data_IF_411159288092
#
_entry.id   IF_411159288092
#
_cell.length_a   1.000
_cell.length_b   1.000
_cell.length_c   1.000
_cell.angle_alpha   90.00
_cell.angle_beta   90.00
_cell.angle_gamma   90.00
#
_symmetry.space_group_name_H-M   'P 1'
#
loop_
_entity.id
_entity.type
_entity.pdbx_description
1 polymer ?
#
# COMPACT_ATOMS: atom_id res chain seq x y z
N UNK A 1 21.93 -37.11 -17.16
CA UNK A 1 21.81 -35.54 -17.85
C UNK A 1 21.99 -34.73 -16.94
N UNK A 2 22.72 -34.06 -17.25
CA UNK A 2 22.71 -32.90 -15.66
C UNK A 2 22.72 -31.57 -17.01
N UNK A 3 21.78 -31.10 -17.09
CA UNK A 3 21.35 -29.60 -17.30
C UNK A 3 22.28 -28.78 -16.24
N UNK A 4 23.49 -27.94 -17.61
CA UNK A 4 23.87 -26.64 -16.01
C UNK A 4 23.21 -25.43 -16.10
N UNK A 5 23.32 -25.06 -15.09
CA UNK A 5 22.44 -24.12 -14.69
C UNK A 5 23.26 -22.68 -14.58
N UNK A 6 23.63 -22.87 -16.09
CA UNK A 6 24.31 -21.42 -16.49
C UNK A 6 23.20 -20.34 -17.05
N UNK A 7 22.89 -19.37 -15.83
CA UNK A 7 22.22 -17.56 -16.13
C UNK A 7 20.76 -18.35 -16.32
N UNK A 8 19.98 -18.56 -14.91
CA UNK A 8 18.76 -17.97 -14.72
C UNK A 8 19.18 -16.37 -14.16
N UNK A 9 20.00 -15.51 -15.36
CA UNK A 9 20.99 -14.59 -14.91
C UNK A 9 19.04 -13.70 -14.54
N UNK A 10 19.46 -12.95 -13.90
CA UNK A 10 18.57 -11.78 -13.56
C UNK A 10 18.21 -10.65 -14.70
N UNK A 11 17.68 -11.38 -15.61
CA UNK A 11 17.40 -10.73 -17.05
C UNK A 11 16.53 -8.86 -16.54
N UNK A 12 17.49 -7.86 -16.70
CA UNK A 12 17.16 -6.84 -15.65
C UNK A 12 15.68 -6.18 -16.26
N UNK A 13 14.57 -6.78 -17.12
CA UNK A 13 14.00 -6.83 -17.53
C UNK A 13 12.56 -8.01 -17.47
N UNK A 14 12.67 -8.78 -16.60
CA UNK A 14 11.77 -9.94 -16.03
C UNK A 14 10.96 -9.11 -15.18
N UNK A 15 9.39 -8.55 -15.27
CA UNK A 15 8.29 -8.49 -14.54
C UNK A 15 7.49 -9.47 -14.36
N UNK A 16 7.68 -9.57 -13.27
CA UNK A 16 7.15 -11.07 -12.67
C UNK A 16 6.40 -10.63 -10.79
N UNK A 17 5.24 -11.37 -10.70
CA UNK A 17 4.72 -11.26 -9.05
C UNK A 17 5.67 -11.59 -8.27
N UNK A 18 6.63 -13.04 -8.45
CA UNK A 18 7.23 -13.76 -8.21
C UNK A 18 8.19 -14.08 -9.00
N UNK A 19 9.38 -13.71 -8.36
CA UNK A 19 10.83 -14.37 -8.98
C UNK A 19 11.29 -15.48 -7.69
N UNK A 20 11.98 -16.52 -8.35
CA UNK A 20 12.66 -17.14 -7.54
C UNK A 20 14.28 -17.83 -8.05
N UNK A 21 15.10 -18.19 -7.40
CA UNK A 21 16.38 -19.14 -7.45
C UNK A 21 15.74 -20.61 -7.02
N UNK A 22 17.14 -21.31 -7.24
CA UNK A 22 16.58 -22.55 -6.32
C UNK A 22 16.71 -22.31 -4.96
N UNK A 23 17.50 -21.03 -4.42
CA UNK A 23 17.53 -20.95 -3.04
C UNK A 23 16.64 -20.02 -2.29
N UNK A 24 16.18 -18.89 -3.38
CA UNK A 24 15.25 -17.55 -2.75
C UNK A 24 14.15 -17.22 -3.81
N UNK A 25 12.91 -16.66 -3.39
CA UNK A 25 11.65 -16.69 -3.38
C UNK A 25 11.63 -15.53 -3.22
N UNK A 26 12.21 -14.06 -3.86
CA UNK A 26 11.94 -12.64 -3.47
C UNK A 26 10.64 -12.64 -3.93
N UNK A 27 9.70 -11.79 -2.95
CA UNK A 27 8.53 -11.26 -3.29
C UNK A 27 8.39 -9.61 -3.73
N UNK A 28 7.85 -9.31 -4.62
CA UNK A 28 8.32 -7.99 -5.45
C UNK A 28 7.10 -6.97 -5.04
N UNK A 29 7.19 -5.85 -5.28
CA UNK A 29 6.44 -4.90 -5.04
C UNK A 29 4.80 -5.30 -5.30
N UNK A 30 5.14 -5.65 -6.55
CA UNK A 30 2.88 -6.20 -6.98
C UNK A 30 2.91 -7.11 -5.94
N UNK A 31 3.55 -8.31 -5.78
CA UNK A 31 3.10 -9.26 -4.83
C UNK A 31 2.43 -8.63 -3.20
N UNK A 32 3.57 -7.63 -2.79
CA UNK A 32 3.12 -6.71 -1.64
C UNK A 32 2.00 -6.04 -1.89
N UNK A 33 1.80 -5.37 -3.09
CA UNK A 33 0.38 -4.50 -3.35
C UNK A 33 -0.78 -5.68 -3.42
N UNK A 34 -0.62 -6.59 -4.14
CA UNK A 34 -1.92 -7.43 -4.86
C UNK A 34 -2.49 -8.45 -2.98
N UNK A 35 -1.22 -8.60 -2.43
CA UNK A 35 -1.71 -9.21 -1.13
C UNK A 35 -2.57 -7.74 0.24
N UNK A 36 -1.58 -6.73 0.37
CA UNK A 36 -2.26 -5.41 1.21
C UNK A 36 -4.02 -5.55 0.57
N UNK A 37 -4.51 -5.42 -0.59
CA UNK A 37 -5.17 -5.26 -1.58
C UNK A 37 -6.41 -6.06 -1.09
N UNK A 38 -5.99 -7.61 -1.47
CA UNK A 38 -6.67 -8.86 -1.30
C UNK A 38 -7.20 -8.98 0.21
N UNK A 39 -6.11 -8.60 1.22
CA UNK A 39 -6.39 -8.75 2.94
C UNK A 39 -7.60 -7.71 3.35
N UNK A 40 -7.42 -6.53 2.09
CA UNK A 40 -8.31 -5.58 2.84
C UNK A 40 -9.35 -4.98 2.14
N UNK A 41 -10.66 -5.95 1.29
CA UNK A 41 -11.13 -5.90 0.48
C UNK A 41 -12.54 -6.03 1.71
N UNK A 42 -13.78 -4.95 1.27
CA UNK A 42 -14.61 -5.34 1.49
C UNK A 42 -15.74 -6.09 0.42
N UNK A 43 -16.88 -6.85 0.64
CA UNK A 43 -17.27 -7.17 -0.60
C UNK A 43 -18.59 -6.25 -1.24
N UNK A 44 -18.63 -5.16 -0.90
CA UNK A 44 -19.00 -4.01 -1.74
C UNK A 44 -18.71 -2.38 -2.17
N UNK A 45 -18.46 -2.07 -2.93
CA UNK A 45 -17.74 -0.63 -3.45
C UNK A 45 -18.60 0.41 -2.20
N UNK A 46 -18.05 1.23 -1.43
CA UNK A 46 -18.68 2.40 -0.92
C UNK A 46 -18.44 3.73 -1.75
N UNK A 47 -19.37 4.30 -1.62
CA UNK A 47 -18.71 5.75 -2.50
C UNK A 47 -17.84 6.84 -1.29
N UNK A 48 -17.30 7.57 -2.47
CA UNK A 48 -16.59 8.50 -1.87
C UNK A 48 -16.89 10.00 -2.12
N UNK A 49 -17.18 11.00 -1.66
CA UNK A 49 -17.08 12.35 -1.97
C UNK A 49 -16.19 12.41 -1.30
N UNK A 50 -15.39 13.48 -1.91
CA UNK A 50 -13.66 14.51 -1.74
C UNK A 50 -14.25 15.31 -2.11
N UNK A 51 -13.80 16.41 -1.39
CA UNK A 51 -13.55 18.02 -1.24
C UNK A 51 -12.38 18.39 -1.33
N UNK A 52 -11.96 19.23 -2.15
CA UNK A 52 -10.56 19.82 -2.33
C UNK A 52 -9.48 19.14 -2.63
N UNK A 53 -9.50 18.14 -3.95
CA UNK A 53 -8.67 17.63 -4.57
C UNK A 53 -8.93 17.57 -6.09
N UNK A 54 -8.04 18.39 -7.11
CA UNK A 54 -7.84 17.84 -8.38
C UNK A 54 -7.99 16.60 -8.77
N UNK A 55 -7.97 15.57 -9.92
CA UNK A 55 -6.66 14.03 -9.67
C UNK A 55 -5.75 14.41 -9.53
N UNK A 56 -5.04 13.63 -8.16
CA UNK A 56 -3.97 13.66 -7.97
C UNK A 56 -3.13 14.65 -7.11
N UNK A 57 -2.33 14.30 -6.16
CA UNK A 57 -1.31 13.36 -5.95
C UNK A 57 -1.54 12.11 -5.63
N UNK A 58 -2.92 12.17 -4.81
CA UNK A 58 -3.32 11.01 -3.93
C UNK A 58 -4.60 10.23 -4.63
N UNK A 59 -4.88 8.88 -5.08
CA UNK A 59 -5.71 8.44 -5.68
C UNK A 59 -6.54 7.36 -4.51
N UNK A 60 -7.92 6.97 -4.33
CA UNK A 60 -8.44 6.50 -3.20
C UNK A 60 -9.54 5.48 -3.96
N UNK A 61 -10.16 4.18 -3.27
CA UNK A 61 -10.65 3.41 -3.54
C UNK A 61 -11.37 3.11 -2.03
N UNK A 62 -12.81 2.88 -2.15
CA UNK A 62 -13.12 2.45 -0.33
C UNK A 62 -13.95 0.92 -0.97
N UNK A 63 -14.46 0.49 -0.21
CA UNK A 63 -14.99 -0.88 0.07
C UNK A 63 -15.46 -1.34 1.09
N UNK A 64 -16.44 -1.95 1.62
CA UNK A 64 -17.47 -2.17 2.92
C UNK A 64 -17.66 -3.43 3.06
N UNK A 65 -17.83 -4.16 4.27
CA UNK A 65 -18.37 -5.15 4.67
C UNK A 65 -19.80 -5.02 5.40
N UNK A 66 -20.51 -5.29 6.29
CA UNK A 66 -21.70 -5.51 6.89
C UNK A 66 -21.08 -4.62 8.40
N UNK A 67 -19.13 -5.10 8.84
CA UNK A 67 -18.73 -4.70 9.85
C UNK A 67 -17.73 -3.92 9.66
N UNK A 68 -17.06 -3.24 8.59
CA UNK A 68 -15.68 -3.04 8.56
C UNK A 68 -15.98 -1.65 7.10
N UNK A 69 -14.94 -0.82 7.33
CA UNK A 69 -14.97 0.14 6.14
C UNK A 69 -13.61 -0.12 5.62
N UNK A 70 -12.93 0.34 4.71
CA UNK A 70 -11.48 -0.04 3.95
C UNK A 70 -11.62 1.32 2.97
N UNK A 71 -10.81 1.64 3.22
CA UNK A 71 -10.24 3.28 2.38
C UNK A 71 -8.78 2.94 1.99
N UNK A 72 -8.54 2.93 0.78
CA UNK A 72 -7.34 2.32 0.10
C UNK A 72 -6.68 3.65 -0.57
N UNK A 73 -5.25 4.28 0.04
CA UNK A 73 -4.91 5.57 -0.77
C UNK A 73 -3.64 5.09 -0.77
N UNK A 74 -3.52 5.96 -2.07
CA UNK A 74 -2.42 5.75 -3.16
C UNK A 74 -1.53 7.24 -3.39
N UNK A 75 -0.59 7.17 -2.84
CA UNK A 75 0.46 8.48 -2.86
C UNK A 75 1.21 8.14 -3.93
N UNK A 76 1.42 9.23 -5.33
CA UNK A 76 2.47 9.25 -5.95
C UNK A 76 3.94 9.49 -5.39
N UNK A 77 3.03 10.78 -5.64
CA UNK A 77 4.59 11.99 -5.27
C UNK A 77 4.11 13.57 -4.34
N UNK A 78 2.92 13.24 -3.70
CA UNK A 78 2.94 14.27 -2.45
C UNK A 78 3.34 14.27 -1.51
N UNK A 79 4.26 15.44 -1.22
CA UNK A 79 4.63 15.52 0.58
C UNK A 79 3.48 16.25 1.24
N UNK A 80 2.25 15.73 2.30
CA UNK A 80 1.84 16.53 2.87
C UNK A 80 2.42 16.96 4.38
N UNK A 81 2.65 17.80 4.47
CA UNK A 81 2.40 17.96 6.36
C UNK A 81 1.27 17.96 6.86
N UNK A 82 1.40 17.88 7.99
CA UNK A 82 0.29 18.12 8.69
C UNK A 82 -1.19 18.74 8.22
N UNK A 83 -0.76 19.88 7.48
CA UNK A 83 -1.90 20.86 7.53
C UNK A 83 -2.48 20.78 6.12
N UNK A 84 -1.66 19.28 5.14
CA UNK A 84 -2.38 19.02 3.79
C UNK A 84 -2.68 17.58 4.42
N UNK A 85 -3.25 17.04 5.84
CA UNK A 85 -3.13 15.83 5.80
C UNK A 85 -4.52 15.01 5.32
N UNK A 86 -4.44 13.98 4.64
CA UNK A 86 -6.09 13.59 3.89
C UNK A 86 -6.87 13.02 5.26
N UNK A 87 -8.14 13.95 5.12
CA UNK A 87 -9.32 13.64 6.37
C UNK A 87 -9.85 12.83 5.83
N UNK A 88 -10.32 12.27 7.13
CA UNK A 88 -11.18 10.70 6.54
C UNK A 88 -11.99 10.89 7.56
N UNK A 89 -13.33 10.94 7.73
CA UNK A 89 -14.59 10.60 8.11
C UNK A 89 -15.63 9.33 7.38
N UNK A 90 -16.19 8.21 8.62
CA UNK A 90 -16.98 7.34 7.81
C UNK A 90 -17.96 7.81 8.66
N UNK A 91 -19.02 7.78 7.03
CA UNK A 91 -20.65 8.18 7.66
C UNK A 91 -21.35 7.03 8.20
N UNK A 92 -21.96 7.45 9.28
CA UNK A 92 -22.43 6.78 10.51
C UNK A 92 -21.37 5.67 11.14
N UNK A 93 -20.49 6.18 11.35
CA UNK A 93 -19.07 5.01 12.27
C UNK A 93 -19.28 6.20 13.36
N UNK A 94 -19.50 5.10 14.77
CA UNK A 94 -18.82 5.79 15.86
C UNK A 94 -17.07 5.32 16.16
N UNK A 95 -16.31 4.22 15.60
CA UNK A 95 -14.92 4.43 15.81
C UNK A 95 -14.21 5.40 16.09
N UNK A 96 -13.47 5.17 17.14
CA UNK A 96 -12.28 6.25 17.94
C UNK A 96 -10.98 5.64 17.54
N UNK A 97 -10.58 4.54 16.71
CA UNK A 97 -9.19 3.87 16.46
C UNK A 97 -9.86 3.65 14.95
N UNK A 98 -8.56 2.97 14.30
CA UNK A 98 -8.48 2.71 13.12
C UNK A 98 -7.50 1.60 13.38
N UNK A 99 -7.05 1.09 12.10
CA UNK A 99 -5.74 0.21 11.92
C UNK A 99 -5.29 0.74 10.22
N UNK A 100 -4.18 1.62 10.17
CA UNK A 100 -3.52 2.26 8.63
C UNK A 100 -2.22 0.86 8.92
N UNK A 101 -2.78 0.29 7.57
CA UNK A 101 -1.19 -0.30 6.87
C UNK A 101 -0.87 0.23 5.99
N UNK A 102 0.20 0.46 6.11
CA UNK A 102 1.21 0.82 5.18
C UNK A 102 2.55 0.56 4.49
N UNK A 103 2.12 0.45 2.46
CA UNK A 103 3.39 -0.28 2.02
C UNK A 103 4.02 1.51 1.88
N UNK A 104 5.30 1.16 1.87
CA UNK A 104 5.97 2.34 1.43
C UNK A 104 6.63 1.74 0.34
N UNK A 105 7.54 3.31 -0.61
CA UNK A 105 8.47 2.46 -1.28
C UNK A 105 9.49 4.23 -1.17
N UNK A 106 11.01 3.79 -0.83
CA UNK A 106 11.91 5.00 -1.13
C UNK A 106 11.91 5.31 -2.80
N UNK A 107 11.07 5.21 -3.65
CA UNK A 107 11.50 6.18 -5.09
C UNK A 107 10.37 5.05 -5.81
N UNK A 108 9.65 6.09 -7.14
CA UNK A 108 9.35 5.72 -8.13
C UNK A 108 9.95 4.12 -8.84
N UNK A 109 11.12 3.71 -8.54
CA UNK A 109 11.54 3.10 -9.28
C UNK A 109 12.33 2.01 -8.62
N UNK A 110 11.75 1.79 -7.11
CA UNK A 110 12.26 0.52 -5.72
C UNK A 110 11.53 -0.69 -6.37
N UNK A 111 12.40 -1.47 -6.08
CA UNK A 111 12.39 -3.03 -6.71
C UNK A 111 12.76 -3.48 -5.66
N UNK A 112 11.90 -5.13 -5.27
CA UNK A 112 12.52 -6.43 -4.49
C UNK A 112 13.55 -6.62 -5.20
N UNK A 113 14.48 -7.09 -5.03
CA UNK A 113 15.39 -8.17 -5.54
C UNK A 113 15.97 -9.35 -4.61
N UNK A 114 16.66 -9.84 -5.17
CA UNK A 114 17.27 -11.24 -4.54
C UNK A 114 18.30 -10.87 -3.00
N UNK A 115 18.33 -11.70 -2.16
CA UNK A 115 19.51 -10.84 -1.00
C UNK A 115 20.57 -10.58 -1.79
N UNK A 116 21.39 -11.05 -2.75
CA UNK A 116 22.47 -11.14 -3.55
C UNK A 116 22.41 -9.11 -4.22
N UNK A 117 21.17 -8.51 -4.60
CA UNK A 117 20.68 -7.30 -5.02
C UNK A 117 20.47 -6.49 -4.59
N UNK A 118 20.58 -6.24 -2.88
CA UNK A 118 20.03 -5.46 -1.74
C UNK A 118 18.71 -5.93 -1.42
N UNK A 119 17.96 -7.08 -1.81
CA UNK A 119 17.24 -7.55 -0.71
C UNK A 119 15.70 -6.98 -1.15
N UNK A 120 15.20 -7.67 -0.09
CA UNK A 120 13.38 -6.71 0.25
C UNK A 120 13.56 -5.71 0.37
N UNK A 121 13.22 -4.46 -0.29
CA UNK A 121 13.61 -2.90 0.25
C UNK A 121 12.41 -2.40 0.92
N UNK A 122 11.47 -3.26 1.46
CA UNK A 122 10.11 -2.59 2.36
C UNK A 122 9.00 -3.81 2.48
N UNK A 123 8.68 -3.75 3.72
CA UNK A 123 7.71 -4.29 5.04
C UNK A 123 6.42 -3.74 5.02
N UNK A 124 5.35 -4.14 4.82
CA UNK A 124 4.03 -3.95 5.84
C UNK A 124 4.09 -3.10 7.38
N UNK A 125 3.85 -2.54 7.45
CA UNK A 125 3.98 -1.85 8.83
C UNK A 125 1.91 -1.20 8.91
N UNK A 126 1.92 -0.97 10.63
CA UNK A 126 0.24 -1.26 10.92
C UNK A 126 0.78 -0.18 12.51
N UNK A 127 -0.15 0.63 11.91
CA UNK A 127 -0.02 2.07 13.01
C UNK A 127 -1.50 1.78 13.64
N UNK A 128 -2.12 2.21 14.52
CA UNK A 128 -3.44 2.71 15.09
C UNK A 128 -3.75 4.01 15.38
N UNK A 129 -4.20 4.61 14.42
CA UNK A 129 -4.45 6.00 14.88
C UNK A 129 -5.85 5.87 15.48
N UNK A 130 -5.54 7.37 16.38
CA UNK A 130 -7.12 7.70 17.09
C UNK A 130 -8.03 9.13 15.83
N UNK A 131 -8.99 9.00 16.17
CA UNK A 131 -9.60 9.69 15.53
C UNK A 131 -9.95 10.81 16.84
N UNK A 132 -10.10 12.04 16.18
CA UNK A 132 -10.34 13.21 16.87
C UNK A 132 -11.67 14.03 16.30
N UNK A 133 -12.28 13.74 17.05
CA UNK A 133 -14.08 14.05 16.97
C UNK A 133 -14.18 13.25 15.76
N UNK A 134 -14.04 12.80 15.52
CA UNK A 134 -14.65 11.16 14.62
C UNK A 134 -13.88 11.37 13.31
N UNK A 135 -12.74 12.17 12.81
CA UNK A 135 -11.95 12.29 11.83
C UNK A 135 -10.67 11.67 11.88
N UNK A 136 -10.50 10.71 11.33
CA UNK A 136 -8.99 10.26 10.99
C UNK A 136 -8.07 10.92 10.07
N UNK A 137 -7.06 11.51 10.72
CA UNK A 137 -5.90 12.55 9.74
C UNK A 137 -4.51 11.83 9.81
N UNK A 138 -4.49 11.90 7.62
CA UNK A 138 -3.51 11.11 7.64
C UNK A 138 -2.41 11.92 6.68
N UNK A 139 -1.34 11.61 7.38
CA UNK A 139 -0.22 13.15 6.50
C UNK A 139 0.99 11.88 5.94
N UNK A 140 1.22 12.20 4.60
CA UNK A 140 1.91 11.40 3.65
C UNK A 140 3.35 12.15 4.04
N UNK A 141 4.26 12.01 5.48
CA UNK A 141 5.52 12.29 4.97
C UNK A 141 6.67 12.45 3.97
N UNK A 142 6.55 11.42 3.41
CA UNK A 142 7.10 10.78 1.83
C UNK A 142 6.09 10.64 1.07
N UNK A 143 6.17 10.56 -0.65
CA UNK A 143 5.88 10.02 -1.88
C UNK A 143 6.20 8.52 -1.81
N UNK A 144 5.27 8.10 -2.78
CA UNK A 144 5.49 6.75 -2.93
C UNK A 144 4.93 5.60 -1.69
N UNK A 145 3.88 5.94 -1.25
CA UNK A 145 2.94 5.24 -0.20
C UNK A 145 1.41 4.77 -0.78
N UNK A 146 1.22 3.54 -0.04
CA UNK A 146 -0.02 3.18 -0.55
C UNK A 146 -0.21 3.04 0.94
N UNK A 147 -1.92 3.32 1.57
CA UNK A 147 -2.08 3.06 2.80
C UNK A 147 -3.42 2.55 2.67
N UNK A 148 -3.66 1.34 3.75
CA UNK A 148 -4.84 1.02 4.05
C UNK A 148 -5.79 1.52 5.53
N UNK A 149 -6.73 2.34 5.16
CA UNK A 149 -7.34 2.63 6.91
C UNK A 149 -8.56 1.73 6.60
N UNK A 150 -8.29 1.22 7.56
CA UNK A 150 -9.59 -0.31 8.01
C UNK A 150 -10.03 0.32 9.55
N UNK A 151 -11.48 0.59 9.27
CA UNK A 151 -12.43 0.98 10.34
C UNK A 151 -13.31 0.03 10.71
#
# INVERSE_FOLDING_TARGET
FGVSYEDCDEEPCTIAVLKHTMNEIPKTNSFYVRKLFDQNLGSKTAPISATGGDVGPVYWSATKTTCESFLKLVNYNSESGSDKAVKVTVKDSKATIATLTVLPAPSSSSVNNFSSGGGETRSITTILPKAENGVFSMAFSKSYKIVILKI
#
